data_IF_618442650542
#
_entry.id   IF_618442650542
#
_cell.length_a   1.000
_cell.length_b   1.000
_cell.length_c   1.000
_cell.angle_alpha   90.00
_cell.angle_beta   90.00
_cell.angle_gamma   90.00
#
_symmetry.space_group_name_H-M   'P 1'
#
loop_
_entity.id
_entity.type
_entity.pdbx_description
1 polymer ?
#
# COMPACT_ATOMS: atom_id res chain seq x y z
N UNK A 1 -1.88 -2.28 -21.50
CA UNK A 1 -1.88 -2.38 -20.73
C UNK A 1 -0.42 -2.06 -19.95
N UNK A 2 -0.38 -1.20 -19.60
CA UNK A 2 1.15 -0.31 -18.80
C UNK A 2 1.58 -0.92 -17.26
N UNK A 3 2.53 -1.22 -16.84
CA UNK A 3 2.68 -1.90 -15.72
C UNK A 3 2.78 -0.45 -14.69
N UNK A 4 1.77 -0.77 -13.43
CA UNK A 4 2.16 0.97 -12.90
C UNK A 4 3.23 0.28 -11.62
N UNK A 5 4.28 1.30 -11.40
CA UNK A 5 5.08 1.00 -11.10
C UNK A 5 4.43 1.95 -9.45
N UNK A 6 4.39 0.52 -8.35
CA UNK A 6 3.92 1.17 -6.89
C UNK A 6 4.65 1.48 -6.00
N UNK A 7 6.08 1.35 -6.23
CA UNK A 7 7.26 1.58 -5.30
C UNK A 7 7.36 3.15 -5.15
N UNK A 8 7.06 3.96 -6.07
CA UNK A 8 6.80 5.42 -5.81
C UNK A 8 5.92 5.39 -4.29
N UNK A 9 4.92 4.84 -4.11
CA UNK A 9 4.03 4.94 -2.80
C UNK A 9 3.78 4.33 -2.11
N UNK A 10 4.70 3.08 -2.18
CA UNK A 10 4.55 2.21 -0.96
C UNK A 10 6.16 1.94 -0.64
N UNK A 11 7.31 2.65 -1.09
CA UNK A 11 8.81 2.74 -0.39
C UNK A 11 8.92 2.96 1.08
N UNK A 12 8.44 3.82 1.57
CA UNK A 12 8.09 3.98 3.09
C UNK A 12 7.17 3.31 3.79
N UNK A 13 6.90 2.54 3.47
CA UNK A 13 5.85 1.08 4.59
C UNK A 13 6.97 -0.07 4.46
N UNK A 14 7.29 -0.14 5.03
CA UNK A 14 9.01 -1.43 4.98
C UNK A 14 8.65 -2.96 5.68
N UNK A 15 7.22 -2.32 6.46
CA UNK A 15 6.81 -3.26 7.40
C UNK A 15 5.36 -3.74 7.61
N UNK A 16 4.68 -4.50 7.93
CA UNK A 16 3.08 -4.65 8.40
C UNK A 16 2.56 -4.72 7.23
N UNK A 17 0.97 -3.78 6.73
CA UNK A 17 0.23 -4.14 5.89
C UNK A 17 -0.18 -2.84 5.33
N UNK A 18 -0.28 -3.08 4.31
CA UNK A 18 -0.68 -1.87 3.07
C UNK A 18 -1.97 -2.13 2.84
N UNK A 19 -2.90 -0.81 2.40
CA UNK A 19 -3.92 -0.76 2.17
C UNK A 19 -3.90 0.61 0.81
N UNK A 20 -3.80 0.31 0.00
CA UNK A 20 -3.84 0.71 -1.58
C UNK A 20 -5.06 1.31 -1.78
N UNK A 21 -5.29 2.64 -2.13
CA UNK A 21 -6.85 2.91 -3.26
C UNK A 21 -6.72 1.98 -4.47
N UNK A 22 -8.10 1.91 -4.52
CA UNK A 22 -8.79 1.15 -5.52
C UNK A 22 -8.16 1.61 -7.00
N UNK A 23 -7.73 2.63 -6.89
CA UNK A 23 -7.15 3.10 -8.44
C UNK A 23 -5.43 3.12 -8.42
N UNK A 24 -4.80 2.39 -7.35
CA UNK A 24 -3.47 2.44 -7.04
C UNK A 24 -2.55 3.34 -7.11
N UNK A 25 -3.22 4.70 -7.04
CA UNK A 25 -2.86 5.45 -6.78
C UNK A 25 -1.90 6.47 -5.35
N UNK A 26 -2.64 6.01 -4.67
CA UNK A 26 -2.11 6.33 -2.93
C UNK A 26 -2.23 5.02 -2.10
N UNK A 27 -1.50 5.24 -1.24
CA UNK A 27 -1.53 4.42 0.19
C UNK A 27 -2.75 5.21 1.21
N UNK A 28 -4.09 4.05 1.31
CA UNK A 28 -5.02 4.81 1.98
C UNK A 28 -4.77 4.43 3.46
N UNK A 29 -3.87 3.50 3.92
CA UNK A 29 -3.92 2.97 4.92
C UNK A 29 -2.23 2.11 5.21
N UNK A 30 -1.74 2.37 6.51
CA UNK A 30 -0.87 0.80 7.33
C UNK A 30 -1.07 0.64 8.01
N UNK A 31 -0.67 -0.48 8.74
CA UNK A 31 -0.59 -1.01 10.01
C UNK A 31 0.19 -1.67 10.57
N UNK A 32 0.45 -2.37 11.59
CA UNK A 32 1.18 -3.74 11.75
C UNK A 32 0.49 -5.11 11.46
N UNK A 33 -1.50 -4.55 11.27
CA UNK A 33 -2.05 -5.40 10.98
C UNK A 33 -3.25 -5.01 10.08
N UNK A 34 -3.88 -6.12 9.43
CA UNK A 34 -4.71 -6.02 8.45
C UNK A 34 -5.99 -5.01 9.04
N UNK A 35 -6.78 -5.65 10.28
CA UNK A 35 -7.70 -4.41 10.80
C UNK A 35 -7.01 -2.78 10.88
N UNK A 36 -6.23 -2.72 11.56
CA UNK A 36 -5.42 -1.10 11.22
C UNK A 36 -5.23 -0.71 9.92
N UNK A 37 -5.03 -1.23 9.17
CA UNK A 37 -4.43 -0.57 7.66
C UNK A 37 -5.89 -0.71 7.07
N UNK A 38 -6.69 -1.40 7.34
CA UNK A 38 -8.65 -0.67 6.81
C UNK A 38 -9.16 0.31 7.89
N UNK A 39 -8.89 0.43 8.78
CA UNK A 39 -9.16 1.21 9.63
C UNK A 39 -8.80 2.68 9.17
N UNK A 40 -7.75 2.78 9.26
CA UNK A 40 -6.93 3.57 8.45
C UNK A 40 -7.63 4.52 7.07
N UNK A 41 -7.46 3.11 6.16
CA UNK A 41 -8.07 3.50 4.50
C UNK A 41 -9.36 4.04 4.41
N UNK A 42 -10.56 3.56 5.44
CA UNK A 42 -12.25 3.78 5.56
C UNK A 42 -12.38 4.70 6.51
N UNK A 43 -10.98 5.55 7.34
CA UNK A 43 -11.28 6.66 7.69
C UNK A 43 -10.61 7.88 6.35
N UNK A 44 -9.66 7.31 5.72
CA UNK A 44 -9.37 8.17 4.50
C UNK A 44 -10.25 8.18 3.81
N UNK A 45 -11.71 7.77 3.39
CA UNK A 45 -12.58 7.25 2.51
C UNK A 45 -12.62 6.20 1.70
N UNK A 46 -11.46 5.42 1.99
CA UNK A 46 -11.17 4.07 0.80
C UNK A 46 -12.13 3.19 1.18
N UNK A 47 -12.97 2.73 0.56
CA UNK A 47 -14.32 1.92 0.83
C UNK A 47 -14.15 0.38 0.34
N UNK A 48 -12.98 0.52 -1.01
CA UNK A 48 -12.38 -1.09 -1.37
C UNK A 48 -10.99 -0.96 -1.19
N UNK A 49 -10.11 -0.95 -0.53
CA UNK A 49 -8.52 -1.06 -0.70
C UNK A 49 -8.34 -2.31 -1.05
N UNK A 50 -6.90 -2.51 -1.62
CA UNK A 50 -6.63 -3.47 -1.77
C UNK A 50 -5.82 -3.54 -1.14
N UNK A 51 -5.42 -4.74 -0.43
CA UNK A 51 -4.51 -4.95 0.90
C UNK A 51 -3.54 -5.66 0.10
N UNK A 52 -1.99 -5.16 1.04
CA UNK A 52 -0.41 -6.02 0.59
C UNK A 52 0.18 -6.02 2.14
N UNK A 53 1.55 -6.78 1.60
CA UNK A 53 2.58 -6.66 2.72
C UNK A 53 3.40 -5.81 2.30
N UNK A 54 3.77 -4.62 3.32
CA UNK A 54 4.98 -4.25 3.22
C UNK A 54 6.10 -4.59 3.17
N UNK A 55 6.95 -4.62 1.81
CA UNK A 55 8.10 -5.40 1.39
C UNK A 55 8.84 -4.95 2.51
N UNK A 56 9.97 -5.81 2.74
CA UNK A 56 10.84 -5.73 3.78
C UNK A 56 12.31 -4.81 3.07
N UNK A 57 13.00 -4.61 1.87
CA UNK A 57 13.53 -3.70 1.05
C UNK A 57 12.53 -3.89 -0.59
N UNK A 58 12.40 -2.32 -1.18
CA UNK A 58 12.10 -2.04 -2.09
C UNK A 58 13.08 -1.93 -3.13
N UNK A 59 14.07 -3.19 -3.11
CA UNK A 59 15.53 -3.18 -3.79
C UNK A 59 15.68 -2.63 -5.22
N UNK A 60 16.62 -2.70 -5.83
CA UNK A 60 16.68 -1.69 -7.26
C UNK A 60 15.76 -2.77 -7.88
N UNK A 61 15.18 -1.51 -8.54
CA UNK A 61 14.06 -2.05 -9.87
C UNK A 61 15.55 -2.71 -10.77
N UNK A 62 15.63 -3.68 -10.88
CA UNK A 62 16.66 -4.47 -12.17
C UNK A 62 16.47 -3.14 -13.35
N UNK A 63 17.49 -3.02 -13.88
CA UNK A 63 17.32 -2.38 -15.09
C UNK A 63 16.61 -3.18 -16.75
#
# INVERSE_FOLDING_TARGET
MKPIDLTKITKNYTSGWIALSSDYKKVAGWGRTIKVALERARADGEKKPVLMKGAKSYGPIAP
#
